data_IF_715569545733
#
_entry.id   IF_715569545733
#
_cell.length_a   1.000
_cell.length_b   1.000
_cell.length_c   1.000
_cell.angle_alpha   90.00
_cell.angle_beta   90.00
_cell.angle_gamma   90.00
#
_symmetry.space_group_name_H-M   'P 1'
#
loop_
_entity.id
_entity.type
_entity.pdbx_description
1 polymer ?
#
# COMPACT_ATOMS: atom_id res chain seq x y z
N UNK A 1 10.31 -18.28 -12.19
CA UNK A 1 9.57 -18.18 -10.53
C UNK A 1 9.84 -17.38 -9.83
N UNK A 2 8.24 -16.91 -9.19
CA UNK A 2 7.91 -16.28 -8.59
C UNK A 2 6.72 -16.22 -7.22
N UNK A 3 7.44 -16.10 -6.03
CA UNK A 3 6.67 -15.60 -5.37
C UNK A 3 6.62 -14.58 -4.29
N UNK A 4 5.75 -14.48 -3.28
CA UNK A 4 5.99 -12.80 -2.57
C UNK A 4 4.99 -13.51 -1.22
N UNK A 5 5.57 -13.25 -0.49
CA UNK A 5 5.50 -13.96 1.44
C UNK A 5 5.72 -13.03 2.13
N UNK A 6 4.68 -12.94 3.17
CA UNK A 6 4.37 -12.18 4.81
C UNK A 6 4.89 -12.44 5.88
N UNK A 7 5.38 -12.03 6.45
CA UNK A 7 5.32 -12.43 7.74
C UNK A 7 4.93 -11.11 8.76
N UNK A 8 3.99 -11.29 10.14
CA UNK A 8 3.50 -10.53 10.90
C UNK A 8 3.05 -10.95 12.36
N UNK A 9 3.57 -10.41 12.96
CA UNK A 9 3.70 -10.47 14.22
C UNK A 9 3.28 -9.23 14.92
N UNK A 10 3.50 -9.47 16.53
CA UNK A 10 3.07 -7.82 17.26
C UNK A 10 3.91 -6.70 17.07
N UNK A 11 5.15 -6.67 16.70
CA UNK A 11 6.15 -5.85 16.14
C UNK A 11 6.79 -5.70 14.79
N UNK A 12 6.37 -6.80 13.66
CA UNK A 12 7.27 -6.59 12.69
C UNK A 12 5.69 -7.14 11.59
N UNK A 13 5.82 -6.26 10.71
CA UNK A 13 4.98 -6.72 9.83
C UNK A 13 5.94 -6.65 8.38
N UNK A 14 6.61 -7.65 7.58
CA UNK A 14 7.68 -7.54 6.36
C UNK A 14 6.73 -8.50 5.64
N UNK A 15 7.24 -7.87 4.50
CA UNK A 15 6.86 -8.89 3.30
C UNK A 15 8.14 -9.22 2.62
N UNK A 16 8.63 -10.25 1.90
CA UNK A 16 9.61 -10.84 1.07
C UNK A 16 9.11 -11.25 -0.27
N UNK A 17 9.42 -11.05 -1.39
CA UNK A 17 9.28 -11.29 -2.82
C UNK A 17 11.01 -11.95 -3.31
N UNK A 18 10.91 -13.24 -4.08
CA UNK A 18 11.48 -13.80 -4.62
C UNK A 18 11.04 -14.03 -6.26
N UNK A 19 11.70 -13.41 -7.85
CA UNK A 19 11.73 -13.37 -8.84
C UNK A 19 13.23 -13.82 -9.38
N UNK A 20 12.93 -14.70 -9.84
CA UNK A 20 13.62 -16.05 -10.93
C UNK A 20 13.82 -15.57 -12.29
N UNK A 21 14.68 -15.14 -12.83
CA UNK A 21 14.86 -14.85 -14.29
C UNK A 21 15.89 -15.29 -15.12
N UNK A 22 15.84 -16.52 -15.84
CA UNK A 22 16.94 -17.01 -16.68
C UNK A 22 18.15 -17.31 -15.21
N UNK A 23 18.95 -17.33 -15.90
CA UNK A 23 20.56 -17.64 -14.73
C UNK A 23 20.57 -16.43 -13.14
N UNK A 24 19.69 -15.49 -12.93
CA UNK A 24 19.42 -14.42 -12.16
C UNK A 24 18.33 -14.57 -11.23
N UNK A 25 18.04 -13.91 -9.93
CA UNK A 25 17.14 -14.14 -9.64
C UNK A 25 17.28 -12.95 -8.56
N UNK A 26 15.87 -12.19 -8.72
CA UNK A 26 15.98 -10.56 -7.90
C UNK A 26 15.17 -11.09 -6.63
N UNK A 27 15.21 -10.66 -5.24
CA UNK A 27 14.78 -10.47 -4.06
C UNK A 27 14.57 -9.19 -3.30
N UNK A 28 13.56 -8.77 -3.08
CA UNK A 28 13.31 -7.62 -2.35
C UNK A 28 11.98 -7.85 -1.13
N UNK A 29 12.34 -7.31 -0.14
CA UNK A 29 12.25 -7.03 0.99
C UNK A 29 12.11 -6.08 1.81
N UNK A 30 11.25 -6.05 2.90
CA UNK A 30 11.42 -5.25 3.46
C UNK A 30 9.83 -4.96 4.72
N UNK A 31 9.51 -4.06 5.03
CA UNK A 31 8.15 -3.46 5.79
C UNK A 31 7.08 -3.18 5.05
N UNK A 32 6.09 -4.19 5.31
CA UNK A 32 5.10 -4.07 4.47
C UNK A 32 4.28 -2.49 4.04
N UNK A 33 4.48 -2.63 3.15
CA UNK A 33 3.83 -0.82 2.57
C UNK A 33 5.12 -0.39 1.96
N UNK A 34 6.22 -0.20 2.06
CA UNK A 34 7.49 0.48 1.89
C UNK A 34 7.94 -0.27 0.22
N UNK A 35 8.97 0.80 0.20
CA UNK A 35 9.89 -0.12 -1.27
C UNK A 35 10.44 -1.41 -1.18
N UNK A 36 11.13 -1.14 0.03
CA UNK A 36 11.57 -2.10 0.37
C UNK A 36 13.43 -2.24 -0.37
N UNK A 37 13.93 -3.19 0.27
CA UNK A 37 15.40 -3.14 -0.23
C UNK A 37 15.67 -4.70 -1.11
N UNK A 38 16.18 -4.05 -2.74
CA UNK A 38 16.21 -4.90 -3.55
C UNK A 38 18.04 -5.61 -3.56
N UNK A 39 17.71 -7.26 -3.85
CA UNK A 39 18.69 -7.44 -3.83
C UNK A 39 18.87 -8.80 -5.42
N UNK A 40 19.80 -8.70 -6.15
CA UNK A 40 19.84 -9.11 -7.41
C UNK A 40 20.89 -10.41 -7.47
N UNK A 41 21.15 -11.47 -7.98
CA UNK A 41 22.44 -12.55 -7.55
C UNK A 41 22.09 -13.19 -8.89
N UNK A 42 23.18 -13.19 -9.37
CA UNK A 42 23.22 -13.87 -10.46
C UNK A 42 24.24 -15.17 -10.50
N UNK A 43 24.01 -15.86 -11.28
CA UNK A 43 24.53 -17.42 -11.61
C UNK A 43 25.51 -17.63 -12.79
N UNK A 44 25.87 -18.96 -12.63
CA UNK A 44 26.45 -19.62 -14.34
C UNK A 44 25.67 -20.26 -15.06
N UNK A 45 24.17 -21.08 -14.11
CA UNK A 45 23.06 -21.61 -15.09
C UNK A 45 21.77 -21.14 -14.41
N UNK A 46 21.25 -21.58 -14.96
CA UNK A 46 19.46 -21.28 -14.70
C UNK A 46 19.53 -22.57 -13.54
N UNK A 47 20.01 -24.29 -13.65
CA UNK A 47 19.33 -24.95 -13.08
C UNK A 47 19.73 -24.47 -11.54
N UNK A 48 21.33 -23.98 -11.12
CA UNK A 48 21.85 -23.43 -10.01
C UNK A 48 20.81 -22.62 -9.50
N UNK A 49 21.00 -21.06 -10.19
CA UNK A 49 19.74 -20.13 -9.40
C UNK A 49 18.42 -20.71 -9.14
N UNK A 50 17.95 -21.81 -10.04
CA UNK A 50 16.58 -21.80 -9.20
C UNK A 50 16.58 -22.76 -7.92
N UNK A 51 17.49 -23.35 -7.97
CA UNK A 51 18.11 -24.58 -6.84
C UNK A 51 18.34 -23.53 -5.67
N UNK A 52 19.32 -22.14 -5.25
CA UNK A 52 19.27 -21.28 -4.25
C UNK A 52 18.05 -20.43 -4.50
N UNK A 53 17.09 -20.53 -5.12
CA UNK A 53 15.78 -19.78 -4.94
C UNK A 53 15.14 -20.26 -4.18
N UNK A 54 14.78 -22.02 -4.60
CA UNK A 54 14.15 -22.73 -3.75
C UNK A 54 14.29 -22.77 -2.49
N UNK A 55 15.80 -22.79 -2.28
CA UNK A 55 15.83 -23.42 -0.69
C UNK A 55 15.85 -22.09 0.22
N UNK A 56 15.99 -20.80 -0.11
CA UNK A 56 15.34 -19.51 -0.06
C UNK A 56 14.04 -19.34 0.63
N UNK A 57 12.63 -20.15 -0.40
CA UNK A 57 11.98 -20.10 -0.15
C UNK A 57 11.46 -20.88 1.23
N UNK A 58 12.06 -21.97 0.97
CA UNK A 58 11.78 -23.05 2.32
C UNK A 58 12.36 -22.49 3.20
N UNK A 59 13.50 -22.07 3.42
CA UNK A 59 14.04 -20.96 4.05
C UNK A 59 13.01 -19.83 5.16
N UNK A 60 12.44 -19.53 4.49
CA UNK A 60 11.57 -18.19 4.68
C UNK A 60 10.24 -18.93 5.31
N UNK A 61 9.26 -20.01 3.99
CA UNK A 61 8.19 -20.73 5.38
C UNK A 61 8.61 -21.28 6.42
N UNK A 62 9.64 -21.80 6.56
CA UNK A 62 10.45 -22.59 7.95
C UNK A 62 10.60 -21.58 8.90
N UNK A 63 10.57 -20.11 8.90
CA UNK A 63 10.66 -19.28 9.54
C UNK A 63 9.26 -18.52 9.92
N UNK A 64 8.76 -19.09 9.33
CA UNK A 64 6.70 -18.46 9.83
C UNK A 64 6.53 -17.39 8.64
N UNK A 65 7.13 -17.33 7.61
CA UNK A 65 6.60 -16.45 6.25
C UNK A 65 5.48 -17.44 5.62
N UNK A 66 4.37 -16.85 5.10
CA UNK A 66 2.91 -17.40 4.80
C UNK A 66 3.22 -17.02 3.21
N UNK A 67 2.57 -17.69 2.35
CA UNK A 67 2.42 -17.30 0.90
C UNK A 67 1.27 -16.34 0.84
N UNK A 68 1.27 -15.42 -0.39
CA UNK A 68 0.03 -14.18 -0.12
C UNK A 68 0.42 -13.61 -1.83
N UNK A 69 -0.39 -12.99 -2.14
CA UNK A 69 -0.53 -12.31 -3.41
C UNK A 69 0.38 -10.82 -3.14
N UNK A 70 0.93 -10.69 -4.16
CA UNK A 70 2.14 -9.56 -4.55
C UNK A 70 0.94 -8.58 -4.79
N UNK A 71 1.25 -7.50 -3.78
CA UNK A 71 0.87 -5.90 -4.61
C UNK A 71 1.31 -6.05 -6.06
N UNK A 72 -0.23 -5.33 -6.91
CA UNK A 72 0.28 -4.88 -8.12
C UNK A 72 1.38 -4.17 -8.29
N UNK A 73 2.07 -3.71 -9.00
CA UNK A 73 3.18 -2.63 -9.28
C UNK A 73 2.22 -1.48 -9.90
N UNK A 74 2.26 0.06 -9.32
CA UNK A 74 1.15 0.82 -9.40
C UNK A 74 1.41 1.32 -11.02
N UNK A 75 0.50 0.26 -12.39
CA UNK A 75 0.53 1.74 -13.04
C UNK A 75 -1.24 1.55 -13.37
N UNK A 76 -1.18 2.90 -14.36
CA UNK A 76 -1.83 4.06 -14.58
C UNK A 76 -3.54 2.74 -14.73
N UNK A 77 -3.59 1.50 -14.45
CA UNK A 77 -5.19 0.83 -14.62
C UNK A 77 -5.72 0.76 -12.83
N UNK A 78 -4.81 0.64 -12.09
CA UNK A 78 -5.31 0.49 -10.36
C UNK A 78 -6.96 1.01 -10.11
N UNK A 79 -7.10 1.79 -11.11
CA UNK A 79 -8.55 2.07 -10.32
C UNK A 79 -9.18 1.30 -11.13
N UNK A 80 -9.27 0.70 -12.10
CA UNK A 80 -10.01 -0.75 -12.56
C UNK A 80 -10.00 -1.77 -11.84
N UNK A 81 -9.18 -1.98 -11.16
CA UNK A 81 -8.82 -3.26 -10.69
C UNK A 81 -8.91 -3.07 -9.46
N UNK A 82 -8.77 -1.88 -8.53
CA UNK A 82 -8.98 -1.76 -7.19
C UNK A 82 -11.02 -1.87 -7.13
N UNK A 83 -11.40 -1.00 -8.13
CA UNK A 83 -13.27 -1.35 -7.86
C UNK A 83 -13.55 -2.83 -8.18
N UNK A 84 -12.82 -3.41 -9.10
CA UNK A 84 -13.40 -4.54 -8.69
C UNK A 84 -13.11 -5.72 -7.80
N UNK A 85 -11.70 -5.34 -7.25
CA UNK A 85 -11.17 -5.72 -6.27
C UNK A 85 -12.26 -5.67 -4.99
N UNK A 86 -12.31 -4.24 -4.95
CA UNK A 86 -13.55 -3.62 -3.74
C UNK A 86 -15.10 -4.56 -3.69
N UNK A 87 -15.94 -4.73 -5.13
CA UNK A 87 -16.80 -5.12 -4.76
C UNK A 87 -16.62 -6.78 -5.15
N UNK A 88 -15.68 -7.50 -5.49
CA UNK A 88 -15.69 -9.04 -4.57
C UNK A 88 -15.12 -8.85 -3.29
N UNK A 89 -14.74 -8.24 -2.81
CA UNK A 89 -13.97 -8.53 -0.67
C UNK A 89 -15.55 -7.91 -0.12
N UNK A 90 -16.77 -7.18 -0.96
CA UNK A 90 -17.85 -6.43 -0.52
C UNK A 90 -18.70 -7.91 -0.32
N UNK A 91 -18.92 -8.73 -1.25
CA UNK A 91 -19.38 -9.78 -1.74
C UNK A 91 -18.92 -10.46 -0.50
N UNK A 92 -17.84 -10.78 -0.42
CA UNK A 92 -17.29 -12.10 0.21
C UNK A 92 -17.50 -11.60 2.26
N UNK A 93 -17.22 -10.37 2.50
CA UNK A 93 -17.25 -9.89 3.70
C UNK A 93 -18.71 -9.65 3.70
N UNK A 94 -19.75 -9.49 3.33
CA UNK A 94 -21.58 -9.78 3.24
C UNK A 94 -21.90 -11.40 3.18
N UNK A 95 -20.93 -12.00 2.81
CA UNK A 95 -21.25 -13.55 3.27
C UNK A 95 -21.05 -14.00 4.38
N UNK A 96 -20.56 -13.49 5.61
CA UNK A 96 -20.21 -13.14 7.39
C UNK A 96 -21.27 -12.66 8.12
N UNK A 97 -22.31 -13.26 8.30
CA UNK A 97 -23.12 -12.76 9.43
C UNK A 97 -22.35 -12.07 10.72
N UNK A 98 -21.23 -12.45 11.27
CA UNK A 98 -20.61 -12.07 11.91
C UNK A 98 -20.00 -10.83 11.72
N UNK A 99 -19.92 -10.17 10.46
CA UNK A 99 -18.96 -8.96 10.00
C UNK A 99 -19.89 -7.71 9.92
N UNK A 100 -21.73 -8.20 10.04
CA UNK A 100 -22.15 -7.52 9.44
C UNK A 100 -22.51 -6.05 10.68
N UNK A 101 -22.41 -6.17 11.76
CA UNK A 101 -22.12 -5.28 12.74
C UNK A 101 -20.56 -4.04 12.74
N UNK A 102 -20.25 -4.87 11.81
CA UNK A 102 -18.81 -4.06 11.31
C UNK A 102 -19.18 -3.22 10.03
N UNK A 103 -19.70 -4.12 9.16
CA UNK A 103 -19.88 -3.88 7.71
C UNK A 103 -21.00 -2.52 8.09
N UNK A 104 -21.87 -3.06 8.69
CA UNK A 104 -23.12 -1.27 8.93
C UNK A 104 -22.55 0.06 9.37
N UNK A 105 -21.22 -0.14 10.15
CA UNK A 105 -20.76 1.06 10.78
C UNK A 105 -19.91 1.22 9.40
N UNK A 106 -18.94 0.75 8.45
CA UNK A 106 -18.62 0.99 7.48
C UNK A 106 -19.03 1.58 6.51
N UNK A 107 -20.20 1.23 6.19
CA UNK A 107 -21.08 1.42 5.17
C UNK A 107 -21.55 3.02 5.48
N UNK A 108 -21.72 3.18 6.59
CA UNK A 108 -22.30 4.74 7.15
C UNK A 108 -20.87 5.75 7.26
N UNK A 109 -19.79 5.45 6.57
CA UNK A 109 -18.82 6.37 7.01
C UNK A 109 -19.17 6.92 5.58
N UNK A 110 -18.41 8.62 5.73
CA UNK A 110 -18.46 9.44 4.91
C UNK A 110 -17.15 9.72 4.06
N UNK A 111 -17.48 8.50 3.22
CA UNK A 111 -16.64 7.85 1.99
C UNK A 111 -15.76 9.06 1.26
N UNK A 112 -16.61 9.62 0.63
CA UNK A 112 -17.07 11.29 -0.29
C UNK A 112 -16.37 12.41 0.65
N UNK A 113 -16.64 12.27 1.41
CA UNK A 113 -15.76 13.90 2.42
C UNK A 113 -14.29 13.38 3.11
N UNK A 114 -14.21 12.11 3.02
CA UNK A 114 -12.74 11.38 2.69
C UNK A 114 -11.76 11.18 1.68
N UNK A 115 -12.46 10.88 0.83
CA UNK A 115 -12.09 11.55 -0.65
C UNK A 115 -11.67 13.15 -1.09
N UNK A 116 -12.72 14.29 -0.64
CA UNK A 116 -12.27 15.31 -0.42
C UNK A 116 -11.19 15.82 0.64
N UNK A 117 -11.11 15.70 1.67
CA UNK A 117 -9.97 16.01 2.47
C UNK A 117 -8.99 15.28 1.96
N UNK A 118 -8.88 14.05 1.51
CA UNK A 118 -7.11 13.86 1.01
C UNK A 118 -6.91 14.54 -0.17
N UNK A 119 -7.85 14.69 -1.10
CA UNK A 119 -7.84 15.45 -2.28
C UNK A 119 -6.97 16.90 -1.96
N UNK A 120 -7.42 17.82 -0.30
CA UNK A 120 -7.33 19.05 -0.61
C UNK A 120 -5.85 18.80 0.42
N UNK A 121 -5.81 17.34 1.25
CA UNK A 121 -4.00 17.61 1.77
C UNK A 121 -2.76 17.07 0.74
N UNK A 122 -3.64 16.17 -0.95
CA UNK A 122 -2.45 16.02 -1.40
C UNK A 122 -2.09 17.36 -2.14
N UNK A 123 -3.54 18.28 -2.58
CA UNK A 123 -3.15 19.53 -3.06
C UNK A 123 -1.37 20.51 -2.13
N UNK A 124 -2.21 20.27 -1.02
CA UNK A 124 -1.17 21.17 -0.16
C UNK A 124 -0.29 20.58 -0.15
N UNK A 125 0.21 19.25 0.18
CA UNK A 125 1.28 18.38 0.34
C UNK A 125 2.43 18.76 -1.04
N UNK A 126 1.56 18.89 -2.35
CA UNK A 126 2.11 19.06 -3.52
C UNK A 126 2.55 20.33 -3.86
N UNK A 127 2.08 21.50 -3.40
CA UNK A 127 2.37 22.88 -3.21
C UNK A 127 3.62 22.79 -2.02
N UNK A 128 3.31 22.65 -0.66
CA UNK A 128 4.91 22.50 0.07
C UNK A 128 6.05 22.52 -0.34
N UNK A 129 5.56 20.64 -1.39
CA UNK A 129 6.51 19.69 -2.05
C UNK A 129 7.14 21.00 -3.21
N UNK A 130 6.66 21.13 -3.78
CA UNK A 130 7.56 22.55 -4.92
C UNK A 130 7.92 23.84 -4.18
N UNK A 131 7.64 24.40 -3.20
CA UNK A 131 8.04 25.49 -2.78
C UNK A 131 9.51 25.02 -1.73
N UNK A 132 10.06 23.69 -1.47
CA UNK A 132 10.25 23.19 -1.30
C UNK A 132 12.23 23.03 -1.57
N UNK A 133 11.70 22.95 -3.00
CA UNK A 133 12.70 22.40 -4.12
C UNK A 133 13.40 23.76 -4.49
N UNK A 134 14.59 23.71 -4.39
CA UNK A 134 15.97 24.27 -4.43
C UNK A 134 16.16 24.70 -5.90
N UNK A 135 15.86 23.39 -6.72
CA UNK A 135 15.90 23.70 -8.33
C UNK A 135 15.00 23.88 -8.91
N UNK A 136 14.73 25.11 -9.79
CA UNK A 136 13.53 25.37 -10.47
C UNK A 136 13.38 24.84 -11.66
N UNK A 137 14.27 23.54 -12.42
CA UNK A 137 14.47 22.96 -13.71
C UNK A 137 13.56 22.08 -12.58
N UNK A 138 13.86 21.42 -11.76
CA UNK A 138 13.38 20.43 -11.14
C UNK A 138 11.76 20.07 -10.97
N UNK A 139 11.40 18.69 -10.99
CA UNK A 139 9.73 18.63 -11.13
C UNK A 139 9.81 17.66 -10.64
N UNK A 140 8.74 17.94 -9.95
CA UNK A 140 7.51 16.82 -9.45
C UNK A 140 7.05 15.57 -10.52
N UNK A 141 7.49 14.31 -10.01
CA UNK A 141 6.95 13.43 -11.06
C UNK A 141 6.19 12.17 -10.47
N UNK A 142 6.18 12.52 -9.34
CA UNK A 142 4.71 11.30 -8.71
C UNK A 142 5.03 11.56 -7.01
N UNK A 143 4.10 10.81 -6.61
CA UNK A 143 4.02 10.51 -4.98
C UNK A 143 4.09 9.39 -4.66
N UNK A 144 4.12 8.80 -3.32
CA UNK A 144 3.62 7.64 -2.51
C UNK A 144 3.14 8.21 -0.96
N UNK A 145 2.00 7.78 -0.54
CA UNK A 145 1.28 8.35 0.54
C UNK A 145 2.11 6.93 1.33
N UNK A 146 2.65 6.74 2.29
CA UNK A 146 2.58 5.81 3.32
C UNK A 146 1.34 5.84 4.18
N UNK A 147 0.23 4.62 4.14
CA UNK A 147 -0.63 4.79 5.16
C UNK A 147 -0.07 3.46 6.24
N UNK A 148 -0.16 3.87 7.46
CA UNK A 148 0.12 2.58 8.55
C UNK A 148 -0.87 2.03 9.45
N UNK A 149 -1.28 1.30 10.34
CA UNK A 149 -2.19 1.09 11.35
C UNK A 149 -1.91 0.67 12.78
N UNK A 150 0.03 0.98 12.62
CA UNK A 150 0.73 0.67 14.00
C UNK A 150 0.02 1.22 14.85
N UNK A 151 -0.67 2.08 15.49
CA UNK A 151 -1.51 2.80 16.45
C UNK A 151 -2.80 2.53 16.21
N UNK A 152 -3.71 1.77 15.55
CA UNK A 152 -4.64 2.45 14.64
C UNK A 152 -6.08 2.24 16.02
N UNK A 153 -5.75 1.91 16.84
CA UNK A 153 -6.64 2.40 18.55
C UNK A 153 -6.64 3.57 18.60
N UNK A 154 -5.88 4.35 18.57
CA UNK A 154 -5.67 5.56 19.48
C UNK A 154 -5.56 6.43 17.62
N UNK A 155 -5.23 6.45 16.63
CA UNK A 155 -4.95 7.15 15.42
C UNK A 155 -5.59 6.46 14.31
N UNK A 156 -6.28 5.46 14.41
CA UNK A 156 -7.01 4.88 12.96
C UNK A 156 -6.01 4.41 11.94
N UNK A 157 -6.27 4.58 10.94
CA UNK A 157 -5.74 4.09 9.54
C UNK A 157 -4.71 5.56 9.58
N UNK A 158 -3.34 5.99 9.96
CA UNK A 158 -2.68 7.00 9.67
C UNK A 158 -2.04 7.03 8.29
N UNK A 159 -2.56 7.93 7.44
CA UNK A 159 -1.69 8.41 6.15
C UNK A 159 -0.75 9.48 6.01
N UNK A 160 0.57 9.22 7.06
CA UNK A 160 1.37 10.29 7.56
C UNK A 160 2.28 11.56 6.92
N UNK A 161 2.33 10.61 5.96
CA UNK A 161 3.56 10.93 5.27
C UNK A 161 3.20 10.63 3.54
N UNK A 162 3.74 11.87 2.97
CA UNK A 162 3.67 11.89 1.26
C UNK A 162 4.95 11.73 1.19
N UNK A 163 5.42 11.09 0.40
CA UNK A 163 6.73 10.98 -0.05
C UNK A 163 6.90 11.54 -1.78
N UNK A 164 7.45 12.36 -2.25
CA UNK A 164 7.28 13.47 -3.56
C UNK A 164 8.69 12.34 -4.37
N UNK A 165 8.31 11.77 -5.67
CA UNK A 165 9.59 12.01 -6.84
C UNK A 165 10.00 12.93 -6.85
N UNK A 166 11.20 13.53 -7.59
CA UNK A 166 11.78 14.31 -7.94
C UNK A 166 12.76 14.10 -9.35
N UNK A 167 12.58 14.68 -10.06
CA UNK A 167 13.38 14.45 -11.30
C UNK A 167 12.56 14.10 -12.83
N UNK A 168 13.82 14.22 -14.07
CA UNK A 168 13.14 14.19 -15.47
C UNK A 168 13.33 12.46 -15.78
N UNK A 169 12.00 12.08 -15.72
CA UNK A 169 11.46 10.97 -16.59
C UNK A 169 12.73 9.39 -16.25
N UNK A 170 12.09 8.38 -15.67
CA UNK A 170 12.32 6.96 -15.25
C UNK A 170 13.43 7.15 -14.57
N UNK A 171 14.53 7.71 -13.59
CA UNK A 171 15.50 6.99 -13.10
C UNK A 171 15.21 7.26 -11.81
N UNK A 172 14.70 6.89 -10.76
CA UNK A 172 14.72 6.71 -9.70
C UNK A 172 13.82 8.10 -8.55
N UNK A 173 12.87 7.54 -7.67
CA UNK A 173 11.99 8.76 -7.04
C UNK A 173 13.07 8.90 -5.62
N UNK A 174 13.91 10.07 -6.10
CA UNK A 174 14.49 10.38 -4.73
C UNK A 174 13.38 10.68 -3.68
N UNK A 175 13.51 10.51 -2.37
CA UNK A 175 13.23 11.08 -1.35
C UNK A 175 12.89 12.75 -1.00
N UNK A 176 11.43 13.02 -1.12
CA UNK A 176 11.17 14.25 -1.31
C UNK A 176 10.34 14.60 0.14
N UNK A 177 10.21 16.16 0.25
CA UNK A 177 9.79 16.26 1.80
C UNK A 177 8.83 16.07 2.42
N UNK A 178 8.47 15.20 3.82
CA UNK A 178 7.48 14.73 4.03
C UNK A 178 6.90 15.83 4.56
N UNK A 179 5.01 15.27 4.18
CA UNK A 179 4.40 16.45 4.53
C UNK A 179 3.17 15.72 4.97
N UNK A 180 2.54 16.41 6.33
CA UNK A 180 1.77 15.83 7.27
C UNK A 180 0.31 14.99 7.32
N UNK A 181 0.74 14.28 8.58
CA UNK A 181 -0.68 13.41 8.13
C UNK A 181 -1.94 13.42 8.22
N UNK A 182 -3.04 12.53 7.47
CA UNK A 182 -4.09 12.14 7.26
C UNK A 182 -4.42 11.04 8.19
N UNK A 183 -5.56 11.28 9.00
CA UNK A 183 -5.96 9.87 9.71
C UNK A 183 -7.51 9.59 9.18
N UNK A 184 -7.69 8.43 8.75
CA UNK A 184 -8.59 7.34 8.42
C UNK A 184 -8.87 6.96 9.98
N UNK A 185 -9.41 7.74 10.82
CA UNK A 185 -9.75 7.38 12.43
C UNK A 185 -11.09 6.22 12.16
N UNK A 186 -11.86 6.60 11.56
CA UNK A 186 -13.05 5.23 12.04
C UNK A 186 -13.15 4.43 11.48
N UNK A 187 -12.39 4.56 10.34
CA UNK A 187 -12.17 2.67 9.15
C UNK A 187 -11.23 1.77 10.04
N UNK A 188 -10.12 2.51 10.87
CA UNK A 188 -8.83 2.08 11.92
C UNK A 188 -10.00 1.45 12.97
N UNK A 189 -10.79 2.34 13.95
CA UNK A 189 -11.18 2.14 14.85
C UNK A 189 -12.50 0.84 14.34
N UNK A 190 -12.95 0.86 13.39
CA UNK A 190 -13.88 -0.83 13.05
C UNK A 190 -12.71 -2.07 12.78
N UNK A 191 -11.36 -1.65 12.31
CA UNK A 191 -10.58 -2.35 12.27
C UNK A 191 -10.16 -3.21 13.25
N UNK A 192 -10.00 -1.72 14.48
CA UNK A 192 -9.91 -2.66 15.70
C UNK A 192 -10.55 -3.49 16.53
N UNK A 193 -11.95 -2.91 16.92
CA UNK A 193 -13.49 -3.20 16.99
C UNK A 193 -13.15 -4.71 16.53
N UNK A 194 -13.23 -4.85 15.49
CA UNK A 194 -13.48 -5.99 15.04
C UNK A 194 -12.23 -7.22 14.97
N UNK A 195 -11.11 -6.58 15.39
CA UNK A 195 -9.73 -7.34 15.98
C UNK A 195 -10.05 -7.75 17.78
N UNK A 196 -10.37 -7.23 18.43
CA UNK A 196 -11.48 -7.53 19.89
C UNK A 196 -12.33 -8.39 19.75
N UNK A 197 -13.25 -8.22 19.11
CA UNK A 197 -13.71 -9.11 19.13
C UNK A 197 -13.85 -10.88 18.39
N UNK A 198 -13.23 -10.72 17.32
CA UNK A 198 -12.76 -12.11 16.37
C UNK A 198 -11.18 -12.63 16.67
N UNK A 199 -10.22 -12.17 16.81
CA UNK A 199 -8.96 -12.02 16.81
C UNK A 199 -8.18 -11.91 15.67
N UNK A 200 -6.78 -11.56 15.55
CA UNK A 200 -6.10 -11.42 14.17
C UNK A 200 -5.98 -12.73 13.48
N UNK A 201 -6.09 -14.07 13.70
CA UNK A 201 -6.19 -14.91 13.51
C UNK A 201 -7.42 -15.98 13.08
N UNK A 202 -8.22 -15.11 13.27
CA UNK A 202 -9.64 -14.75 12.51
C UNK A 202 -9.70 -15.29 10.81
N UNK A 203 -10.78 -15.79 10.22
CA UNK A 203 -10.43 -15.77 8.67
C UNK A 203 -11.52 -14.73 7.88
N UNK A 204 -12.38 -14.34 9.31
CA UNK A 204 -13.60 -13.27 8.94
C UNK A 204 -12.80 -11.86 9.26
N UNK A 205 -12.03 -11.61 10.19
CA UNK A 205 -11.34 -10.32 10.85
C UNK A 205 -10.15 -10.35 9.59
N UNK A 206 -9.25 -11.17 8.83
CA UNK A 206 -8.60 -10.96 7.64
C UNK A 206 -9.23 -10.60 6.64
N UNK A 207 -10.58 -10.71 6.58
CA UNK A 207 -11.01 -10.77 4.95
C UNK A 207 -11.91 -9.17 5.49
N UNK A 208 -12.23 -8.91 6.57
CA UNK A 208 -12.87 -7.31 6.63
C UNK A 208 -11.73 -6.61 6.67
N UNK A 209 -10.39 -6.87 7.39
CA UNK A 209 -9.22 -6.45 7.07
C UNK A 209 -8.78 -5.54 5.93
N UNK A 210 -8.66 -6.60 4.80
CA UNK A 210 -8.41 -6.14 3.50
C UNK A 210 -9.42 -5.43 2.69
N UNK A 211 -10.60 -6.01 3.19
CA UNK A 211 -11.91 -4.92 2.63
C UNK A 211 -11.50 -3.16 2.94
N UNK A 212 -11.59 -3.20 4.15
CA UNK A 212 -11.05 -2.02 4.60
C UNK A 212 -9.65 -1.28 4.01
N UNK A 213 -8.76 -1.92 4.09
CA UNK A 213 -7.44 -1.68 3.32
C UNK A 213 -8.02 -0.92 1.59
N UNK A 214 -8.68 -2.20 0.78
CA UNK A 214 -8.87 -1.63 -0.68
C UNK A 214 -9.78 -0.57 -0.25
N UNK A 215 -10.87 -0.14 0.70
CA UNK A 215 -11.65 1.01 0.66
C UNK A 215 -11.05 2.08 0.80
N UNK A 216 -9.64 2.03 1.14
CA UNK A 216 -9.14 2.94 1.98
C UNK A 216 -7.96 3.53 0.87
N UNK A 217 -7.76 2.01 0.14
CA UNK A 217 -6.27 2.10 -1.21
C UNK A 217 -7.47 3.27 -2.28
N UNK A 218 -8.89 2.78 -2.78
CA UNK A 218 -9.67 3.31 -3.54
C UNK A 218 -10.17 4.31 -3.46
N UNK A 219 -10.47 5.11 -2.43
CA UNK A 219 -10.53 6.43 -2.00
C UNK A 219 -9.46 7.10 -2.16
N UNK A 220 -7.82 7.05 -1.74
CA UNK A 220 -6.65 7.65 -1.99
C UNK A 220 -6.47 7.79 -3.42
N UNK A 221 -7.38 6.51 -4.17
CA UNK A 221 -6.87 6.43 -5.89
C UNK A 221 -7.44 7.39 -6.53
N UNK A 222 -8.91 7.55 -5.85
CA UNK A 222 -9.68 8.80 -6.54
C UNK A 222 -9.40 10.41 -5.95
N UNK A 223 -9.27 10.25 -5.09
CA UNK A 223 -8.32 11.41 -4.23
C UNK A 223 -7.09 12.20 -5.39
N UNK A 224 -6.20 11.10 -5.47
CA UNK A 224 -5.18 11.88 -6.45
C UNK A 224 -5.48 11.79 -7.46
N UNK A 225 -6.64 10.89 -8.43
CA UNK A 225 -7.04 11.38 -9.66
C UNK A 225 -7.91 12.48 -9.97
N UNK A 226 -8.73 12.53 -8.48
CA UNK A 226 -9.22 14.47 -8.92
C UNK A 226 -7.82 15.67 -8.95
N UNK A 227 -7.31 15.15 -7.69
CA UNK A 227 -5.76 16.34 -7.95
C UNK A 227 -5.14 16.13 -9.15
N UNK A 228 -4.48 15.43 -9.71
CA UNK A 228 -4.05 15.31 -11.08
C UNK A 228 -5.06 15.90 -12.18
N UNK A 229 -5.82 15.82 -11.84
CA UNK A 229 -6.68 16.42 -12.85
C UNK A 229 -7.19 17.96 -12.82
N UNK A 230 -7.12 18.71 -11.31
CA UNK A 230 -6.99 20.05 -11.34
C UNK A 230 -6.30 20.59 -11.23
N UNK A 231 -6.89 22.29 -11.78
CA UNK A 231 -5.92 22.95 -12.66
C UNK A 231 -4.72 23.29 -11.38
N UNK A 232 -4.81 23.41 -10.51
CA UNK A 232 -3.42 23.71 -9.33
C UNK A 232 -2.26 22.69 -10.30
N UNK A 233 -2.39 21.35 -9.80
CA UNK A 233 -2.22 20.36 -10.60
C UNK A 233 -1.41 20.58 -11.98
N UNK A 234 -2.25 20.82 -12.47
CA UNK A 234 -1.64 21.06 -13.70
C UNK A 234 -0.61 22.50 -14.24
N UNK A 235 -0.68 23.24 -13.02
CA UNK A 235 0.64 24.53 -13.28
C UNK A 235 1.29 23.53 -12.67
N UNK A 236 1.46 22.57 -12.10
CA UNK A 236 2.38 21.67 -11.14
C UNK A 236 3.32 20.98 -12.05
N UNK A 237 2.66 20.53 -13.65
CA UNK A 237 2.95 20.14 -14.34
C UNK A 237 3.85 20.87 -15.69
N UNK A 238 4.68 20.66 -16.64
CA UNK A 238 5.02 21.55 -17.69
C UNK A 238 3.55 22.10 -18.33
#
# INVERSE_FOLDING_TARGET
>A
MKHYLTFQDDKSDKFWQIEVSEDSFTVTYGKTGSSGQVQTKTFDDEETCLKEAKKLLSEKLKKGYIEANAPAPPKGRAREEIEETVEELKTAVSQLPELAPFLEKLSALPWDEYEKQLFHNVVEAFESAKEEMEDEEERLIGFVAECSNQNFREYGIDCSEFYFGVGDEDEYFEEGPTLGGFSLHEPGKIMADAYDSLGYQDKGYRLLKNYIWNLVARTMGRAVSLAVKDKSFKKLKP
#
